data_IF_120194054161
#
_entry.id   IF_120194054161
#
_cell.length_a   1.000
_cell.length_b   1.000
_cell.length_c   1.000
_cell.angle_alpha   90.00
_cell.angle_beta   90.00
_cell.angle_gamma   90.00
#
_symmetry.space_group_name_H-M   'P 1'
#
loop_
_entity.id
_entity.type
_entity.pdbx_description
1 polymer ?
#
# COMPACT_ATOMS: atom_id res chain seq x y z
N UNK A 1 5.43 -12.73 1.87
CA UNK A 1 4.58 -13.91 2.75
C UNK A 1 5.18 -14.34 4.13
N UNK A 2 4.39 -14.10 4.98
CA UNK A 2 5.51 -13.75 5.85
C UNK A 2 4.69 -14.42 7.36
N UNK A 3 5.36 -15.08 8.34
CA UNK A 3 5.06 -15.78 9.33
C UNK A 3 4.33 -16.88 9.34
N UNK A 4 3.94 -17.59 8.46
CA UNK A 4 3.17 -19.14 7.73
C UNK A 4 4.20 -20.60 8.15
N UNK A 5 3.62 -21.30 8.38
CA UNK A 5 3.77 -22.07 8.76
C UNK A 5 4.60 -23.18 7.02
N UNK A 6 3.98 -22.74 6.06
CA UNK A 6 4.51 -23.11 4.79
C UNK A 6 3.96 -21.29 4.41
N UNK A 7 4.82 -20.91 3.63
CA UNK A 7 5.09 -19.52 2.71
C UNK A 7 3.82 -19.78 1.24
N UNK A 8 4.53 -20.59 0.03
CA UNK A 8 3.34 -21.27 -0.57
C UNK A 8 3.41 -22.77 -0.76
N UNK A 9 2.56 -23.22 -0.48
CA UNK A 9 1.74 -24.41 -0.85
C UNK A 9 0.56 -24.67 -1.98
N UNK A 10 2.11 -25.95 -2.45
CA UNK A 10 1.37 -26.69 -4.15
C UNK A 10 0.87 -28.27 -3.11
N UNK A 11 -0.23 -28.73 -3.61
CA UNK A 11 -0.62 -29.58 -3.66
C UNK A 11 -1.21 -30.18 -4.55
N UNK A 12 -1.47 -31.56 -5.21
CA UNK A 12 -2.68 -32.08 -6.12
C UNK A 12 -3.83 -32.70 -4.65
N UNK A 13 -5.02 -32.25 -5.09
CA UNK A 13 -6.08 -32.92 -4.68
C UNK A 13 -6.86 -33.74 -5.29
N UNK A 14 -7.17 -33.93 -6.00
CA UNK A 14 -8.08 -35.02 -6.95
C UNK A 14 -7.51 -36.67 -6.99
N UNK A 15 -8.49 -37.33 -6.78
CA UNK A 15 -8.57 -38.61 -7.45
C UNK A 15 -8.44 -38.43 -8.75
N UNK A 16 -7.57 -39.67 -9.86
CA UNK A 16 -7.28 -39.11 -11.01
C UNK A 16 -6.68 -38.23 -11.98
N UNK A 17 -7.33 -37.34 -11.35
CA UNK A 17 -6.73 -35.71 -12.15
C UNK A 17 -5.70 -35.18 -11.66
N UNK A 18 -4.82 -35.63 -11.15
CA UNK A 18 -3.61 -35.13 -10.89
C UNK A 18 -2.23 -35.16 -12.25
N UNK A 19 -2.34 -34.33 -13.11
CA UNK A 19 -1.39 -34.29 -14.18
C UNK A 19 -0.01 -35.02 -13.93
N UNK A 20 0.60 -35.60 -15.42
CA UNK A 20 2.08 -35.90 -15.05
C UNK A 20 2.40 -35.12 -14.01
N UNK A 21 4.02 -35.45 -13.34
CA UNK A 21 4.56 -34.86 -12.84
C UNK A 21 5.31 -33.22 -13.38
N UNK A 22 5.89 -31.87 -13.28
CA UNK A 22 5.67 -30.84 -13.78
C UNK A 22 4.76 -30.57 -15.28
N UNK A 23 3.70 -30.87 -15.38
CA UNK A 23 2.92 -30.58 -16.29
C UNK A 23 2.01 -29.09 -16.34
N UNK A 24 2.16 -28.83 -14.54
CA UNK A 24 1.24 -27.63 -14.07
C UNK A 24 2.16 -26.79 -13.42
N UNK A 25 3.09 -25.95 -13.88
CA UNK A 25 3.71 -25.07 -13.11
C UNK A 25 3.38 -23.62 -12.61
N UNK A 26 2.43 -23.37 -11.89
CA UNK A 26 2.66 -22.15 -11.19
C UNK A 26 4.21 -21.57 -10.80
N UNK A 27 4.36 -20.07 -11.68
CA UNK A 27 5.47 -19.08 -11.98
C UNK A 27 5.09 -17.99 -10.38
N UNK A 28 6.06 -18.26 -9.69
CA UNK A 28 6.58 -17.74 -8.35
C UNK A 28 7.33 -16.79 -9.05
N UNK A 29 7.05 -15.59 -8.60
CA UNK A 29 8.50 -14.17 -9.54
C UNK A 29 8.14 -12.68 -8.87
N UNK A 30 9.36 -12.31 -8.04
CA UNK A 30 9.08 -11.23 -7.37
C UNK A 30 8.74 -11.05 -6.18
N UNK A 31 8.56 -12.29 -5.57
CA UNK A 31 8.27 -12.03 -3.83
C UNK A 31 9.04 -12.26 -2.94
N UNK A 32 8.43 -11.48 -1.78
CA UNK A 32 9.43 -11.61 -0.22
C UNK A 32 8.15 -12.97 0.13
N UNK A 33 9.32 -13.96 0.52
CA UNK A 33 9.17 -15.07 1.41
C UNK A 33 9.84 -15.31 2.51
N UNK A 34 9.71 -14.82 3.52
CA UNK A 34 10.01 -14.76 4.78
C UNK A 34 9.45 -14.95 5.85
N UNK A 35 10.42 -15.16 7.25
CA UNK A 35 10.28 -15.79 8.30
C UNK A 35 8.89 -16.95 8.21
N UNK A 36 8.94 -17.96 7.70
CA UNK A 36 8.27 -19.08 7.69
C UNK A 36 8.91 -20.18 8.12
N UNK A 37 8.09 -21.28 8.46
CA UNK A 37 8.61 -22.67 9.08
C UNK A 37 9.07 -23.21 7.87
N UNK A 38 8.46 -23.16 6.57
CA UNK A 38 9.19 -23.65 4.87
C UNK A 38 8.64 -22.19 4.33
N UNK A 39 9.31 -22.19 3.52
CA UNK A 39 9.25 -20.72 2.55
C UNK A 39 8.42 -21.46 1.40
N UNK A 40 8.79 -22.38 0.08
CA UNK A 40 7.74 -22.77 -0.48
C UNK A 40 7.86 -24.70 -0.01
N UNK A 41 6.41 -24.92 -0.09
CA UNK A 41 6.25 -26.57 0.00
C UNK A 41 5.63 -27.00 -1.09
N UNK A 42 6.39 -28.20 -1.20
CA UNK A 42 5.76 -28.83 -2.67
C UNK A 42 5.70 -30.41 -2.45
N UNK A 43 4.04 -30.63 -2.10
CA UNK A 43 3.42 -32.04 -1.96
C UNK A 43 2.98 -33.13 -3.04
N UNK A 44 2.79 -34.26 -2.42
CA UNK A 44 1.99 -35.07 -3.75
C UNK A 44 2.50 -34.87 -5.23
N UNK A 45 2.14 -34.90 -6.22
CA UNK A 45 2.01 -34.25 -7.70
C UNK A 45 2.04 -32.93 -7.84
N UNK A 46 2.15 -32.11 -6.68
CA UNK A 46 2.06 -30.64 -6.86
C UNK A 46 3.83 -30.05 -7.27
N UNK A 47 3.59 -29.20 -8.26
CA UNK A 47 4.86 -28.39 -8.75
C UNK A 47 4.78 -26.84 -8.56
N UNK A 48 6.01 -26.51 -8.68
CA UNK A 48 6.23 -24.68 -8.53
C UNK A 48 7.22 -24.41 -9.57
N UNK A 49 7.02 -23.44 -10.44
CA UNK A 49 8.28 -23.06 -11.00
C UNK A 49 8.61 -21.60 -10.43
N UNK A 50 9.94 -21.96 -9.82
CA UNK A 50 10.33 -20.47 -9.45
C UNK A 50 11.78 -20.01 -9.41
N UNK A 51 11.55 -20.34 -11.02
CA UNK A 51 12.71 -19.66 -11.96
C UNK A 51 13.29 -20.42 -12.88
N UNK A 52 13.52 -20.61 -14.02
CA UNK A 52 14.04 -21.54 -15.19
C UNK A 52 15.25 -21.61 -15.50
N UNK A 53 15.90 -20.49 -15.89
CA UNK A 53 16.81 -19.76 -16.27
C UNK A 53 17.36 -18.30 -15.94
N UNK A 54 18.57 -17.65 -16.59
CA UNK A 54 18.69 -16.32 -16.26
C UNK A 54 17.77 -15.27 -16.78
N UNK A 55 16.98 -15.56 -17.87
CA UNK A 55 16.15 -14.99 -18.68
C UNK A 55 14.47 -14.86 -18.50
N UNK A 56 14.14 -15.90 -17.44
CA UNK A 56 13.02 -16.59 -16.65
C UNK A 56 13.67 -16.39 -15.19
N UNK A 57 14.42 -15.53 -14.79
CA UNK A 57 15.00 -15.95 -13.24
C UNK A 57 13.46 -15.39 -12.32
N UNK A 58 13.57 -16.20 -11.40
CA UNK A 58 12.90 -16.43 -10.33
C UNK A 58 12.46 -14.51 -9.19
N UNK A 59 13.71 -14.01 -9.26
CA UNK A 59 14.09 -12.65 -8.50
C UNK A 59 13.21 -12.86 -7.44
N UNK A 60 12.87 -13.70 -6.60
CA UNK A 60 12.26 -13.74 -5.13
C UNK A 60 13.26 -13.77 -3.89
N UNK A 61 12.79 -13.61 -3.13
CA UNK A 61 13.93 -13.23 -2.16
C UNK A 61 13.02 -14.43 -0.71
N UNK A 62 13.88 -14.89 -0.66
CA UNK A 62 13.80 -16.41 0.97
C UNK A 62 15.03 -15.58 1.93
N UNK A 63 14.19 -15.37 2.85
CA UNK A 63 14.76 -14.79 3.94
C UNK A 63 14.34 -15.43 5.74
N UNK A 64 15.31 -15.86 6.71
CA UNK A 64 14.77 -15.86 8.04
C UNK A 64 13.66 -17.12 7.93
N UNK A 65 13.32 -18.31 6.96
CA UNK A 65 12.80 -19.39 7.21
C UNK A 65 13.11 -20.33 7.77
N UNK A 66 12.32 -20.83 9.02
CA UNK A 66 13.08 -21.47 9.84
C UNK A 66 13.74 -23.14 9.67
N UNK A 67 13.03 -23.74 8.91
CA UNK A 67 13.08 -25.28 8.35
C UNK A 67 14.00 -25.41 7.15
N UNK A 68 13.17 -24.27 6.02
CA UNK A 68 13.73 -24.89 4.72
C UNK A 68 12.96 -23.79 3.45
N UNK A 69 13.70 -23.07 2.91
CA UNK A 69 13.55 -22.15 1.78
C UNK A 69 12.63 -22.85 1.11
N UNK A 70 13.34 -24.05 0.25
CA UNK A 70 12.13 -24.66 -0.62
C UNK A 70 12.09 -26.20 -0.47
N UNK A 71 11.22 -26.68 0.17
CA UNK A 71 10.96 -28.23 0.25
C UNK A 71 10.06 -29.03 -1.14
N UNK A 72 10.86 -29.55 -1.41
CA UNK A 72 10.58 -30.75 -2.32
C UNK A 72 9.91 -31.88 -2.21
N UNK A 73 8.75 -32.05 -1.55
CA UNK A 73 8.07 -33.57 -1.26
C UNK A 73 7.31 -33.61 -2.11
N UNK A 74 7.35 -33.16 -3.12
CA UNK A 74 6.76 -33.88 -4.70
C UNK A 74 7.04 -35.29 -5.01
N UNK A 75 6.48 -35.36 -6.21
CA UNK A 75 7.12 -35.59 -7.13
C UNK A 75 8.87 -36.10 -7.26
N UNK A 76 9.39 -37.14 -6.88
CA UNK A 76 11.05 -37.35 -6.81
C UNK A 76 11.47 -37.52 -8.50
N UNK A 77 10.58 -37.61 -9.32
CA UNK A 77 11.64 -37.60 -11.06
C UNK A 77 11.31 -36.06 -11.20
N UNK A 78 10.79 -35.03 -10.43
CA UNK A 78 11.12 -33.71 -11.52
C UNK A 78 11.88 -32.71 -10.25
N UNK A 79 12.74 -32.02 -10.70
CA UNK A 79 13.56 -31.06 -10.01
C UNK A 79 12.31 -29.49 -10.08
N UNK A 80 12.73 -28.90 -9.02
CA UNK A 80 11.85 -27.08 -8.81
C UNK A 80 13.28 -26.67 -9.03
N UNK A 81 12.75 -26.06 -10.40
CA UNK A 81 13.52 -24.69 -10.94
C UNK A 81 13.32 -23.26 -9.98
N UNK A 82 14.34 -22.86 -9.50
CA UNK A 82 14.17 -22.08 -8.69
C UNK A 82 15.84 -21.04 -8.77
N UNK A 83 16.29 -21.06 -9.96
CA UNK A 83 17.18 -20.05 -10.92
C UNK A 83 16.89 -18.66 -10.20
N UNK A 84 17.78 -17.63 -10.00
CA UNK A 84 17.89 -16.26 -10.31
C UNK A 84 17.27 -16.22 -9.02
N UNK A 85 17.10 -16.45 -7.60
CA UNK A 85 16.69 -15.88 -6.41
C UNK A 85 17.73 -15.58 -5.54
N UNK A 86 17.31 -15.24 -4.47
CA UNK A 86 18.13 -14.99 -3.48
C UNK A 86 17.75 -15.54 -2.30
N UNK A 87 18.77 -16.20 -1.18
CA UNK A 87 18.15 -16.72 -0.34
C UNK A 87 19.07 -16.50 0.97
N UNK A 88 19.20 -15.25 1.06
CA UNK A 88 20.31 -14.42 2.12
C UNK A 88 21.78 -14.23 1.59
N UNK A 89 22.32 -13.63 2.49
CA UNK A 89 24.01 -13.42 2.68
C UNK A 89 24.33 -15.13 2.90
N UNK A 90 24.25 -15.25 3.83
CA UNK A 90 24.54 -16.59 4.32
C UNK A 90 23.52 -17.56 4.29
N UNK A 91 22.49 -18.09 2.91
CA UNK A 91 21.78 -19.75 3.63
C UNK A 91 21.18 -20.28 4.35
N UNK A 92 20.45 -21.05 5.24
CA UNK A 92 20.82 -21.67 6.17
C UNK A 92 20.73 -22.84 5.69
N UNK A 93 22.14 -23.33 5.97
CA UNK A 93 21.87 -24.92 5.48
C UNK A 93 21.10 -26.30 5.97
N UNK A 94 20.35 -26.57 5.53
CA UNK A 94 20.22 -27.03 4.18
C UNK A 94 19.00 -26.26 4.09
N UNK A 95 18.89 -25.41 2.71
CA UNK A 95 18.32 -24.24 2.47
C UNK A 95 16.84 -24.73 1.84
N UNK A 96 17.37 -26.43 1.02
CA UNK A 96 16.08 -26.68 0.48
C UNK A 96 16.04 -28.22 0.78
N UNK A 97 15.09 -29.06 0.60
CA UNK A 97 14.54 -30.48 0.82
C UNK A 97 14.64 -31.15 -0.59
N UNK A 98 14.95 -32.37 -1.16
CA UNK A 98 14.61 -32.96 -2.23
C UNK A 98 15.00 -32.19 -3.39
N UNK A 99 14.62 -32.78 -4.69
CA UNK A 99 15.19 -31.89 -5.83
C UNK A 99 14.52 -30.75 -6.26
N UNK A 100 16.03 -29.98 -6.09
CA UNK A 100 15.79 -28.66 -5.97
C UNK A 100 17.06 -27.64 -6.89
N UNK A 101 16.55 -27.13 -8.23
CA UNK A 101 17.99 -26.91 -9.16
C UNK A 101 17.67 -24.86 -8.42
N UNK A 102 18.60 -24.41 -7.59
CA UNK A 102 19.05 -23.17 -7.41
C UNK A 102 20.14 -22.53 -8.17
N UNK A 103 20.96 -23.40 -8.96
CA UNK A 103 21.68 -22.23 -9.53
C UNK A 103 21.70 -21.26 -10.22
N UNK A 104 23.02 -19.91 -10.22
CA UNK A 104 22.78 -18.64 -10.39
C UNK A 104 21.88 -18.04 -9.01
N UNK A 105 22.13 -18.16 -8.05
CA UNK A 105 21.45 -17.00 -6.91
C UNK A 105 21.78 -15.99 -6.95
N UNK A 106 21.12 -14.98 -6.41
CA UNK A 106 21.31 -13.71 -6.70
C UNK A 106 22.01 -13.80 -5.59
N UNK A 107 23.16 -12.35 -5.91
CA UNK A 107 23.96 -12.43 -4.64
C UNK A 107 23.56 -10.93 -3.93
N UNK A 108 22.47 -10.25 -4.34
CA UNK A 108 21.95 -9.30 -2.99
C UNK A 108 20.29 -9.43 -3.04
N UNK A 109 19.78 -9.24 -2.25
CA UNK A 109 18.02 -9.13 -2.30
C UNK A 109 17.75 -8.47 -3.78
N UNK A 110 16.87 -9.47 -4.54
CA UNK A 110 16.24 -8.48 -5.90
C UNK A 110 15.29 -6.89 -5.13
N UNK A 111 15.18 -6.04 -5.91
CA UNK A 111 15.00 -4.87 -5.47
C UNK A 111 13.53 -4.92 -5.35
N UNK A 112 13.23 -5.07 -4.41
CA UNK A 112 11.37 -5.48 -4.09
C UNK A 112 10.68 -4.43 -4.76
N UNK A 113 9.85 -5.57 -6.10
CA UNK A 113 9.06 -4.44 -6.33
C UNK A 113 8.13 -3.90 -5.37
N UNK A 114 8.60 -3.03 -4.60
CA UNK A 114 7.76 -2.28 -3.79
C UNK A 114 6.95 -1.32 -4.57
N UNK A 115 5.68 -2.77 -4.46
CA UNK A 115 4.21 -2.03 -5.13
C UNK A 115 4.06 -0.63 -4.37
N UNK A 116 4.45 0.68 -5.64
CA UNK A 116 4.10 1.76 -4.36
C UNK A 116 2.55 1.22 -4.38
N UNK A 117 2.10 1.14 -3.26
CA UNK A 117 1.77 1.80 -2.94
C UNK A 117 1.15 2.90 -2.77
N UNK A 118 1.23 3.51 -3.69
CA UNK A 118 0.04 4.76 -3.87
C UNK A 118 -0.88 5.11 -2.50
N UNK A 119 -0.38 4.74 -1.25
CA UNK A 119 -1.66 4.64 -0.56
C UNK A 119 -2.24 5.85 -1.01
N UNK A 120 -3.76 5.32 -1.37
CA UNK A 120 -4.45 6.21 -2.02
C UNK A 120 -5.15 6.62 -0.71
N UNK A 121 -4.40 8.03 -0.20
CA UNK A 121 -4.75 8.78 0.93
C UNK A 121 -6.13 9.35 -0.04
N UNK A 122 -7.48 8.78 0.05
CA UNK A 122 -8.38 9.18 0.20
C UNK A 122 -8.28 10.91 0.57
N UNK A 123 -8.91 11.80 -0.19
CA UNK A 123 -8.69 13.33 0.04
C UNK A 123 -9.79 13.40 1.41
N UNK A 124 -9.48 14.50 2.29
CA UNK A 124 -10.55 15.00 3.16
C UNK A 124 -11.37 16.16 2.03
N UNK A 125 -12.72 15.95 2.29
CA UNK A 125 -13.42 16.75 1.52
C UNK A 125 -14.06 18.29 1.99
N UNK A 126 -14.10 19.08 1.82
CA UNK A 126 -14.90 20.41 2.25
C UNK A 126 -16.70 19.79 1.42
N UNK A 127 -17.66 19.87 2.49
CA UNK A 127 -18.34 19.80 2.44
C UNK A 127 -19.46 21.05 2.44
N UNK A 128 -18.84 21.85 2.56
CA UNK A 128 -20.20 23.07 2.26
C UNK A 128 -19.73 24.07 3.18
N UNK A 129 -20.17 25.46 2.74
CA UNK A 129 -20.44 26.99 3.97
C UNK A 129 -21.91 27.32 4.06
N UNK A 130 -22.07 26.80 5.32
CA UNK A 130 -23.52 27.30 6.15
C UNK A 130 -23.36 28.69 6.95
N UNK A 131 -24.44 29.10 7.00
CA UNK A 131 -25.34 30.02 6.20
C UNK A 131 -24.21 29.90 4.80
N UNK A 132 -25.21 30.43 3.34
CA UNK A 132 -24.06 31.01 2.17
C UNK A 132 -25.71 31.41 1.60
N UNK A 133 -25.87 32.43 1.71
CA UNK A 133 -25.00 33.46 2.15
C UNK A 133 -24.79 33.59 3.44
N UNK A 134 -23.21 33.62 3.89
CA UNK A 134 -22.57 34.25 4.93
C UNK A 134 -23.57 35.86 5.58
N UNK A 135 -24.10 35.98 7.14
CA UNK A 135 -24.52 37.07 7.26
C UNK A 135 -23.29 37.56 8.28
N UNK A 136 -22.63 36.61 9.00
CA UNK A 136 -21.90 37.22 10.38
C UNK A 136 -21.16 35.71 10.19
N UNK A 137 -21.38 35.04 11.12
CA UNK A 137 -20.48 33.86 11.41
C UNK A 137 -21.21 32.72 10.35
N UNK A 138 -20.26 31.79 9.79
CA UNK A 138 -20.02 30.37 9.08
C UNK A 138 -19.84 29.57 10.04
N UNK A 139 -20.59 28.00 9.63
CA UNK A 139 -19.55 26.83 9.68
C UNK A 139 -19.05 26.24 8.48
N UNK A 140 -18.03 26.35 8.10
CA UNK A 140 -17.16 25.16 7.28
C UNK A 140 -17.02 24.09 7.21
N UNK A 141 -17.91 22.64 6.98
CA UNK A 141 -18.40 21.60 7.57
C UNK A 141 -17.11 20.64 6.16
N UNK A 142 -16.48 19.88 6.71
CA UNK A 142 -15.97 18.94 5.86
C UNK A 142 -15.66 17.79 6.59
N UNK A 143 -15.11 16.60 5.69
CA UNK A 143 -15.50 15.02 6.59
C UNK A 143 -13.38 14.60 5.40
N UNK A 144 -13.27 13.67 6.42
CA UNK A 144 -12.01 13.49 7.24
C UNK A 144 -11.57 11.89 6.94
N UNK A 145 -11.12 11.06 6.06
CA UNK A 145 -11.53 9.47 5.71
C UNK A 145 -10.40 8.90 6.55
N UNK A 146 -9.58 9.60 7.10
CA UNK A 146 -8.58 8.39 7.60
C UNK A 146 -8.28 9.63 9.10
N UNK A 147 -8.11 8.62 10.33
CA UNK A 147 -7.26 9.30 11.57
C UNK A 147 -6.28 9.78 11.45
N UNK A 148 -6.09 10.79 12.57
CA UNK A 148 -4.48 11.55 12.24
C UNK A 148 -4.38 12.65 11.03
N UNK A 149 -5.47 12.92 10.49
CA UNK A 149 -5.02 13.73 9.04
C UNK A 149 -4.51 15.25 9.31
N UNK A 150 -3.32 15.73 9.04
CA UNK A 150 -3.36 17.20 9.62
C UNK A 150 -4.01 17.67 8.26
N UNK A 151 -5.01 18.57 8.48
CA UNK A 151 -5.47 19.96 7.76
C UNK A 151 -5.59 20.90 8.39
N UNK A 152 -4.95 22.08 7.05
CA UNK A 152 -4.73 23.60 7.51
C UNK A 152 -6.06 24.07 6.56
N UNK A 153 -6.89 24.97 6.88
CA UNK A 153 -8.25 25.52 5.99
C UNK A 153 -7.73 27.21 6.31
N UNK A 154 -7.85 27.68 4.75
CA UNK A 154 -7.39 29.19 4.91
C UNK A 154 -8.59 29.77 4.12
N UNK A 155 -9.22 31.37 3.98
CA UNK A 155 -9.98 31.74 3.11
C UNK A 155 -9.86 32.74 2.69
N UNK A 156 -10.11 33.03 1.12
CA UNK A 156 -9.42 33.95 0.42
C UNK A 156 -10.17 34.54 -0.28
N UNK A 157 -10.17 35.86 -0.78
CA UNK A 157 -11.21 37.03 -1.82
C UNK A 157 -11.18 36.40 -2.84
N UNK A 158 -11.63 36.84 -4.09
CA UNK A 158 -11.63 36.47 -5.36
C UNK A 158 -10.40 36.81 -5.86
N UNK A 159 -9.86 37.86 -5.49
CA UNK A 159 -8.53 38.76 -6.07
C UNK A 159 -6.91 37.76 -5.53
N UNK A 160 -7.50 36.36 -4.61
CA UNK A 160 -6.35 35.14 -4.17
C UNK A 160 -5.90 36.15 -2.99
N UNK A 161 -6.32 37.38 -2.41
CA UNK A 161 -5.79 37.43 -1.09
C UNK A 161 -6.29 36.88 -0.18
N UNK A 162 -5.60 36.16 0.84
CA UNK A 162 -5.32 35.55 2.07
C UNK A 162 -6.37 36.36 3.08
N UNK A 163 -7.30 36.00 3.97
CA UNK A 163 -8.07 36.49 4.70
C UNK A 163 -8.03 36.18 5.81
N UNK A 164 -7.98 34.95 6.25
CA UNK A 164 -7.53 34.49 7.49
C UNK A 164 -7.08 33.30 7.25
N UNK A 165 -6.49 32.65 7.73
CA UNK A 165 -5.90 31.57 8.22
C UNK A 165 -6.28 30.93 9.93
N UNK A 166 -6.81 29.04 9.65
CA UNK A 166 -6.73 28.96 10.84
C UNK A 166 -5.69 27.67 11.69
N UNK A 167 -4.45 27.70 10.89
CA UNK A 167 -3.15 26.58 11.25
C UNK A 167 -3.85 25.18 10.65
N UNK A 168 -2.61 24.33 10.98
CA UNK A 168 -2.72 23.31 11.00
C UNK A 168 -3.25 22.36 11.98
N UNK A 169 -4.08 21.42 11.71
CA UNK A 169 -4.08 20.42 12.76
C UNK A 169 -4.85 19.44 12.40
N UNK A 170 -4.85 18.55 13.34
CA UNK A 170 -5.19 17.14 13.21
C UNK A 170 -6.08 16.73 13.41
N UNK A 171 -7.35 15.70 12.80
CA UNK A 171 -8.28 15.66 12.54
C UNK A 171 -8.37 13.93 12.58
N UNK A 172 -9.30 13.60 13.67
CA UNK A 172 -9.71 12.09 13.20
C UNK A 172 -10.88 11.35 12.21
N UNK A 173 -10.89 10.87 11.60
CA UNK A 173 -11.81 10.04 10.53
C UNK A 173 -12.95 10.56 11.54
N UNK A 174 -13.94 11.28 10.03
CA UNK A 174 -15.39 11.34 10.27
C UNK A 174 -15.81 12.85 9.92
N UNK A 175 -16.76 13.35 10.51
CA UNK A 175 -17.25 14.61 10.28
C UNK A 175 -16.65 15.72 10.73
N UNK A 176 -16.33 17.14 10.43
CA UNK A 176 -15.86 18.49 11.09
C UNK A 176 -16.79 19.20 10.81
N UNK A 177 -16.24 20.13 11.82
CA UNK A 177 -16.78 21.79 11.57
C UNK A 177 -15.62 22.96 11.73
N UNK A 178 -15.46 24.19 11.33
CA UNK A 178 -14.51 25.05 11.53
C UNK A 178 -15.41 25.93 11.77
N UNK A 179 -15.49 27.14 12.54
CA UNK A 179 -16.17 28.08 12.78
C UNK A 179 -15.65 29.24 12.91
N UNK A 180 -15.74 30.09 11.12
CA UNK A 180 -15.39 31.84 11.05
C UNK A 180 -16.52 32.56 11.42
N UNK A 181 -16.20 33.69 11.65
CA UNK A 181 -16.82 34.63 12.64
C UNK A 181 -16.77 36.28 11.21
N UNK A 182 -16.54 35.78 10.30
CA UNK A 182 -16.62 36.51 9.10
C UNK A 182 -15.66 37.69 9.00
N UNK A 183 -14.75 37.78 10.08
CA UNK A 183 -13.35 38.39 10.35
C UNK A 183 -12.25 38.05 9.49
N UNK A 184 -11.52 39.45 9.15
CA UNK A 184 -10.03 38.77 8.74
C UNK A 184 -9.10 38.57 10.17
N UNK A 185 -7.93 38.11 9.72
CA UNK A 185 -7.00 37.91 10.61
C UNK A 185 -6.65 38.71 11.28
N UNK A 186 -6.88 40.16 11.06
CA UNK A 186 -6.71 41.46 12.00
C UNK A 186 -8.29 41.78 12.75
N UNK A 187 -8.45 40.86 12.80
CA UNK A 187 -10.33 40.66 13.85
C UNK A 187 -11.09 41.53 12.73
N UNK A 188 -10.63 42.14 11.78
CA UNK A 188 -11.32 43.07 10.65
C UNK A 188 -12.97 42.58 9.94
N UNK A 189 -13.69 42.95 10.05
CA UNK A 189 -15.20 42.82 9.36
C UNK A 189 -14.82 42.75 8.21
N UNK A 190 -14.72 41.59 7.34
CA UNK A 190 -14.40 41.58 5.63
C UNK A 190 -16.14 41.69 4.54
N UNK A 191 -15.54 42.61 3.76
CA UNK A 191 -16.73 43.14 2.74
C UNK A 191 -17.74 41.68 2.11
N UNK A 192 -18.74 42.54 2.16
CA UNK A 192 -19.71 42.18 0.87
C UNK A 192 -19.12 41.28 -0.16
N UNK A 193 -19.18 39.90 -0.51
CA UNK A 193 -18.37 39.70 -1.63
C UNK A 193 -18.23 38.09 -1.97
N UNK A 194 -17.40 37.67 -3.28
CA UNK A 194 -17.62 35.72 -3.29
C UNK A 194 -16.37 35.98 -2.41
N UNK A 195 -15.73 34.36 -1.71
CA UNK A 195 -15.20 34.10 -1.14
C UNK A 195 -14.82 32.64 -1.31
N UNK A 196 -13.13 32.14 -1.32
CA UNK A 196 -13.46 30.62 -1.08
C UNK A 196 -12.63 30.44 0.18
N UNK A 197 -13.11 29.13 0.76
CA UNK A 197 -12.29 28.39 1.53
C UNK A 197 -11.35 27.44 0.83
N UNK A 198 -10.26 27.24 1.35
CA UNK A 198 -9.31 26.61 0.86
C UNK A 198 -8.82 25.37 1.86
N UNK A 199 -8.93 24.01 1.75
CA UNK A 199 -8.09 23.22 2.48
C UNK A 199 -7.25 22.69 1.78
N UNK A 200 -5.55 22.22 3.03
CA UNK A 200 -4.93 21.26 2.58
C UNK A 200 -4.61 20.13 3.61
N UNK A 201 -3.74 19.07 2.91
CA UNK A 201 -3.34 18.19 3.76
C UNK A 201 -1.86 17.77 3.54
N UNK A 202 -1.15 17.15 3.80
CA UNK A 202 0.06 16.51 3.20
C UNK A 202 -0.50 15.92 1.67
N UNK A 203 0.12 15.66 0.97
CA UNK A 203 0.21 15.13 0.13
C UNK A 203 -1.26 14.80 -0.80
N UNK A 204 -1.93 15.72 -0.65
CA UNK A 204 -3.26 15.86 -1.21
C UNK A 204 -3.47 17.47 -2.01
N UNK A 205 -4.02 17.05 -2.71
CA UNK A 205 -4.97 18.49 -3.78
C UNK A 205 -5.24 19.09 -2.90
N UNK A 206 -5.19 20.73 -2.84
CA UNK A 206 -6.40 21.61 -2.03
C UNK A 206 -7.77 21.60 -2.87
N UNK A 207 -8.54 21.53 -1.76
CA UNK A 207 -10.31 21.03 -1.69
C UNK A 207 -10.63 22.76 -1.51
N UNK A 208 -11.32 23.30 -3.15
CA UNK A 208 -11.73 24.64 -2.82
C UNK A 208 -12.90 24.85 -2.49
N UNK A 209 -13.71 25.64 -2.07
CA UNK A 209 -15.01 25.92 -2.03
C UNK A 209 -15.59 27.19 -2.00
N UNK A 210 -16.61 27.72 -2.75
CA UNK A 210 -16.96 29.47 -2.78
C UNK A 210 -18.00 29.35 -2.40
N UNK A 211 -18.48 30.84 -1.66
CA UNK A 211 -19.39 31.30 -0.58
C UNK A 211 -19.60 32.40 -0.48
N UNK A 212 -20.98 33.06 -0.96
CA UNK A 212 -20.99 34.77 -0.63
C UNK A 212 -20.97 34.83 0.94
N UNK A 213 -20.60 36.55 1.26
CA UNK A 213 -20.85 37.01 1.96
C UNK A 213 -21.60 38.63 2.05
N UNK A 214 -22.67 38.85 2.56
CA UNK A 214 -23.18 39.84 2.92
C UNK A 214 -23.54 40.79 4.47
N UNK A 215 -22.94 41.79 4.34
CA UNK A 215 -22.89 42.52 5.40
C UNK A 215 -24.09 43.62 5.23
#
# INVERSE_FOLDING_TARGET
ITGNTRGIYSKCRGPGSCPTCGSFAPKVRNNYIASNTTGIYVDKRGFIDCGQDTLDAGNNTFLNNTAYCIKNAGCSQDTIQAVGNWFGADPPTPCWYGNVNAVFPLTSAPAATRKLEIERVLPFTILGVSPNPVKGTARIGFAVPSEGLEIEMQIFSVSGRLVRSFGAKRYDSGRHDLIWDGNNSHGGSVASGIYFVRGRSAGNNAVVQRFLVVR
#
